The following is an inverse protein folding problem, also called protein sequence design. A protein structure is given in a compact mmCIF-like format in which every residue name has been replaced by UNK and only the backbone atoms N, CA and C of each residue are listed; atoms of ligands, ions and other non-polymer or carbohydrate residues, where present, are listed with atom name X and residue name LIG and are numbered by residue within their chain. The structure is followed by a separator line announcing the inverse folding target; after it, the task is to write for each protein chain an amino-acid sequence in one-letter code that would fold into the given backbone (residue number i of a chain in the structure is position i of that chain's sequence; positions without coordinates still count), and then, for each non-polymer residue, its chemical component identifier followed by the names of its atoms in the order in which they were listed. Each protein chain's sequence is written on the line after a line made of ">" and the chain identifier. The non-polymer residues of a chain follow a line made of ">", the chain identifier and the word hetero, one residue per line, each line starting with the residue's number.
data_IF_734170961385
#
_entry.id   IF_734170961385
#
_cell.length_a   1.000
_cell.length_b   1.000
_cell.length_c   1.000
_cell.angle_alpha   90.00
_cell.angle_beta   90.00
_cell.angle_gamma   90.00
#
_symmetry.space_group_name_H-M   'P 1'
#
loop_
_entity.id
_entity.type
_entity.pdbx_description
1 polymer ?
#
# COMPACT_ATOMS: atom_id res chain seq x y z
N UNK A 1 -66.70 34.60 -17.06
CA UNK A 1 -65.52 34.45 -17.65
C UNK A 1 -63.91 34.09 -16.52
N UNK A 2 -64.41 34.46 -15.30
CA UNK A 2 -63.66 34.47 -14.39
C UNK A 2 -62.79 33.20 -14.30
N UNK A 3 -63.53 31.86 -13.71
CA UNK A 3 -63.45 30.59 -13.93
C UNK A 3 -62.65 29.77 -14.45
N UNK A 4 -62.55 30.51 -16.02
CA UNK A 4 -61.35 29.51 -17.08
C UNK A 4 -60.66 29.96 -16.66
N UNK A 5 -60.20 31.28 -16.74
CA UNK A 5 -58.55 31.47 -16.82
C UNK A 5 -57.87 31.04 -15.81
N UNK A 6 -58.79 30.50 -14.44
CA UNK A 6 -58.14 30.16 -13.14
C UNK A 6 -57.53 28.69 -13.57
N UNK A 7 -58.42 28.09 -14.13
CA UNK A 7 -58.31 26.62 -14.54
C UNK A 7 -57.09 26.27 -15.42
N UNK A 8 -56.99 27.23 -16.03
CA UNK A 8 -55.81 27.34 -17.36
C UNK A 8 -54.36 27.21 -16.32
N UNK A 9 -54.63 28.07 -15.68
CA UNK A 9 -53.38 28.74 -15.32
C UNK A 9 -52.65 28.03 -13.83
N UNK A 10 -53.90 26.85 -13.22
CA UNK A 10 -53.53 25.65 -12.49
C UNK A 10 -52.70 24.66 -13.22
N UNK A 11 -53.39 23.99 -14.54
CA UNK A 11 -52.84 23.43 -15.32
C UNK A 11 -51.72 23.62 -15.62
N UNK A 12 -51.48 24.75 -16.25
CA UNK A 12 -49.86 25.00 -16.53
C UNK A 12 -48.89 25.13 -15.46
N UNK A 13 -49.75 25.77 -13.98
CA UNK A 13 -48.47 25.33 -13.06
C UNK A 13 -48.00 23.55 -12.62
N UNK A 14 -49.46 22.88 -12.93
CA UNK A 14 -49.17 21.79 -12.30
C UNK A 14 -48.07 20.92 -13.20
N UNK A 15 -48.65 21.41 -14.25
CA UNK A 15 -46.91 20.22 -15.38
C UNK A 15 -45.77 20.93 -15.22
N UNK A 16 -45.71 22.16 -14.64
CA UNK A 16 -44.10 22.80 -14.59
C UNK A 16 -43.11 21.99 -13.45
N UNK A 17 -44.17 21.45 -12.65
CA UNK A 17 -43.53 20.73 -11.36
C UNK A 17 -43.10 19.40 -11.52
N UNK A 18 -43.77 18.54 -13.18
CA UNK A 18 -43.18 17.42 -13.49
C UNK A 18 -41.59 17.61 -13.99
N UNK A 19 -41.23 18.35 -14.63
CA UNK A 19 -40.34 18.59 -15.29
C UNK A 19 -38.43 18.64 -14.33
N UNK A 20 -38.90 18.38 -12.85
CA UNK A 20 -37.44 18.20 -12.39
C UNK A 20 -37.50 16.63 -11.90
N UNK A 21 -37.49 15.75 -12.99
CA UNK A 21 -36.59 14.45 -13.33
C UNK A 21 -35.52 14.91 -13.32
N UNK A 22 -34.47 15.61 -12.40
CA UNK A 22 -33.14 15.36 -12.67
C UNK A 22 -32.54 13.93 -12.96
N UNK A 23 -31.18 13.94 -13.70
CA UNK A 23 -30.58 12.71 -14.05
C UNK A 23 -29.64 12.58 -12.71
N UNK A 24 -30.24 11.64 -11.70
CA UNK A 24 -29.77 11.28 -10.73
C UNK A 24 -29.12 9.88 -11.24
N UNK A 25 -27.80 10.26 -11.41
CA UNK A 25 -27.07 9.41 -11.77
C UNK A 25 -27.15 8.52 -10.84
N UNK A 26 -27.73 6.98 -10.91
CA UNK A 26 -27.95 6.01 -10.49
C UNK A 26 -26.20 5.74 -9.65
N UNK A 27 -26.36 5.75 -8.56
CA UNK A 27 -25.04 5.23 -8.16
C UNK A 27 -24.90 3.51 -8.47
N UNK A 28 -23.82 3.19 -9.34
CA UNK A 28 -24.01 1.71 -9.53
C UNK A 28 -23.98 0.83 -8.36
N UNK A 29 -25.03 0.24 -8.24
CA UNK A 29 -25.40 -0.87 -6.78
C UNK A 29 -24.21 -2.58 -7.28
N UNK A 30 -23.54 -2.86 -6.32
CA UNK A 30 -23.03 -4.11 -6.08
C UNK A 30 -24.00 -5.10 -6.89
N UNK A 31 -23.39 -6.14 -7.89
CA UNK A 31 -23.94 -7.07 -8.36
C UNK A 31 -24.07 -8.43 -7.58
N UNK A 32 -25.09 -8.91 -6.43
CA UNK A 32 -24.75 -9.54 -5.44
C UNK A 32 -24.40 -10.92 -6.05
N UNK A 33 -25.44 -11.44 -6.99
CA UNK A 33 -25.65 -12.85 -7.78
C UNK A 33 -24.32 -13.08 -8.83
N UNK A 34 -23.77 -11.79 -9.14
CA UNK A 34 -22.76 -11.94 -10.07
C UNK A 34 -21.86 -12.26 -8.99
N UNK A 35 -21.22 -11.50 -7.62
CA UNK A 35 -20.55 -11.97 -6.75
C UNK A 35 -20.64 -13.51 -6.37
N UNK A 36 -21.85 -13.80 -5.85
CA UNK A 36 -22.37 -15.19 -5.39
C UNK A 36 -21.76 -16.30 -5.85
N UNK A 37 -21.83 -15.74 -7.32
CA UNK A 37 -21.47 -17.10 -8.83
C UNK A 37 -19.75 -16.77 -8.91
N UNK A 38 -19.33 -16.24 -8.34
CA UNK A 38 -17.70 -16.23 -8.50
C UNK A 38 -17.34 -16.75 -6.69
N UNK A 39 -17.66 -17.06 -6.12
CA UNK A 39 -17.62 -18.12 -4.89
C UNK A 39 -16.48 -19.22 -5.13
N UNK A 40 -15.78 -19.67 -4.65
CA UNK A 40 -14.97 -21.02 -5.04
C UNK A 40 -13.22 -20.88 -5.30
N UNK A 41 -12.98 -21.83 -5.36
CA UNK A 41 -11.55 -21.76 -6.47
C UNK A 41 -11.76 -22.20 -8.15
N UNK A 42 -10.40 -21.17 -8.28
CA UNK A 42 -10.51 -20.60 -9.62
C UNK A 42 -8.82 -21.22 -9.98
N UNK A 43 -9.09 -21.82 -11.16
CA UNK A 43 -7.78 -22.05 -11.66
C UNK A 43 -7.41 -21.78 -13.32
N UNK A 44 -6.32 -21.53 -13.61
CA UNK A 44 -6.38 -21.17 -15.13
C UNK A 44 -6.48 -22.31 -15.76
N UNK A 45 -7.27 -21.96 -16.56
CA UNK A 45 -7.65 -22.75 -17.88
C UNK A 45 -7.11 -23.31 -18.70
N UNK A 46 -5.42 -22.78 -18.86
CA UNK A 46 -4.52 -23.55 -19.64
C UNK A 46 -3.44 -24.65 -19.04
N UNK A 47 -3.19 -23.85 -17.98
CA UNK A 47 -2.08 -24.69 -16.95
C UNK A 47 -2.50 -25.51 -15.98
N UNK A 48 -4.21 -25.21 -15.35
CA UNK A 48 -4.76 -26.17 -14.37
C UNK A 48 -4.23 -25.34 -12.78
N UNK A 49 -3.25 -24.06 -12.92
CA UNK A 49 -2.86 -23.66 -11.81
C UNK A 49 -3.31 -23.05 -11.05
N UNK A 50 -3.77 -23.04 -9.66
CA UNK A 50 -4.38 -22.36 -8.70
C UNK A 50 -3.79 -20.43 -8.55
N UNK A 51 -4.69 -19.61 -9.09
CA UNK A 51 -4.91 -18.94 -9.20
C UNK A 51 -5.59 -18.08 -8.18
N UNK A 52 -6.66 -18.50 -7.56
CA UNK A 52 -7.35 -17.62 -5.84
C UNK A 52 -8.26 -18.41 -5.72
N UNK A 53 -8.99 -18.38 -4.28
CA UNK A 53 -10.12 -18.45 -4.02
C UNK A 53 -10.60 -17.43 -3.63
N UNK A 54 -12.00 -17.00 -4.14
CA UNK A 54 -13.05 -16.42 -3.63
C UNK A 54 -13.63 -17.02 -2.27
N UNK A 55 -14.11 -16.01 -1.76
CA UNK A 55 -14.85 -16.58 -0.21
C UNK A 55 -15.46 -15.23 0.76
N UNK A 56 -16.62 -14.91 0.66
CA UNK A 56 -17.26 -13.79 1.12
C UNK A 56 -17.40 -12.37 -0.07
N UNK A 57 -16.27 -11.70 0.83
CA UNK A 57 -16.44 -10.37 -0.03
C UNK A 57 -14.67 -10.57 -0.50
N UNK A 58 -14.09 -11.33 -0.46
CA UNK A 58 -12.61 -11.07 -0.26
C UNK A 58 -12.25 -12.50 -1.32
N UNK A 59 -11.26 -11.88 -2.23
CA UNK A 59 -10.22 -13.17 -2.93
C UNK A 59 -8.85 -12.98 -2.33
N UNK A 60 -8.37 -14.49 -2.26
CA UNK A 60 -7.43 -15.22 -1.10
C UNK A 60 -6.49 -15.84 -2.21
N UNK A 61 -5.50 -15.13 -2.15
CA UNK A 61 -4.24 -15.59 -3.03
C UNK A 61 -3.38 -16.81 -2.54
N UNK A 62 -2.58 -17.91 -3.67
CA UNK A 62 -1.91 -18.85 -2.97
C UNK A 62 -0.96 -18.91 -2.48
N UNK A 63 -0.05 -17.52 -2.32
CA UNK A 63 0.98 -17.01 -1.65
C UNK A 63 0.99 -16.93 0.04
N UNK A 64 1.59 -16.69 1.02
CA UNK A 64 1.84 -16.45 2.61
C UNK A 64 1.92 -15.10 2.42
N UNK A 65 1.72 -14.28 1.54
CA UNK A 65 2.32 -13.44 2.09
C UNK A 65 1.03 -11.74 1.30
N UNK A 66 0.71 -12.48 0.35
CA UNK A 66 -0.42 -11.47 -0.56
C UNK A 66 -1.68 -11.44 0.97
N UNK A 67 -2.32 -10.02 1.36
CA UNK A 67 -3.04 -10.12 1.81
C UNK A 67 -4.80 -10.45 0.83
N UNK A 68 -5.69 -10.84 1.94
CA UNK A 68 -6.60 -11.02 0.80
C UNK A 68 -7.33 -9.90 0.71
N UNK A 69 -7.65 -9.45 -0.88
CA UNK A 69 -8.30 -8.44 -1.36
C UNK A 69 -9.95 -8.10 -1.15
N UNK A 70 -10.34 -7.50 -0.69
CA UNK A 70 -11.88 -6.76 -0.76
C UNK A 70 -12.22 -6.57 -2.35
N UNK A 71 -13.51 -7.25 -2.69
CA UNK A 71 -13.91 -6.71 -4.19
C UNK A 71 -15.23 -6.58 -3.78
N UNK A 72 -15.91 -5.96 -5.45
CA UNK A 72 -17.37 -5.81 -5.53
C UNK A 72 -17.60 -6.22 -7.35
N UNK A 73 -18.76 -6.55 -7.98
CA UNK A 73 -18.79 -6.41 -8.63
C UNK A 73 -19.92 -5.55 -9.29
N UNK A 74 -19.68 -4.52 -9.96
CA UNK A 74 -20.45 -3.52 -10.57
C UNK A 74 -20.74 -3.25 -12.38
N UNK A 75 -21.87 -4.07 -12.45
CA UNK A 75 -21.83 -4.01 -14.12
C UNK A 75 -20.72 -5.18 -14.66
N UNK A 76 -20.26 -4.73 -15.49
CA UNK A 76 -19.27 -5.73 -16.25
C UNK A 76 -17.92 -5.25 -15.79
N UNK A 77 -17.53 -5.36 -14.32
CA UNK A 77 -16.47 -4.52 -13.58
C UNK A 77 -16.31 -5.32 -12.37
N UNK A 78 -15.15 -5.80 -12.21
CA UNK A 78 -14.50 -6.82 -10.57
C UNK A 78 -13.90 -5.43 -9.91
N UNK A 79 -14.19 -4.91 -9.02
CA UNK A 79 -13.51 -3.70 -8.39
C UNK A 79 -12.62 -4.15 -7.31
N UNK A 80 -11.59 -3.41 -6.99
CA UNK A 80 -10.59 -4.25 -6.03
C UNK A 80 -11.12 -3.30 -4.92
N UNK A 81 -10.53 -3.40 -3.69
CA UNK A 81 -11.01 -2.56 -2.20
C UNK A 81 -9.90 -1.09 -2.52
N UNK A 82 -8.76 -1.25 -3.16
CA UNK A 82 -7.61 -0.83 -3.46
C UNK A 82 -8.22 0.76 -4.13
N UNK A 83 -9.82 0.18 -5.21
CA UNK A 83 -9.83 1.33 -6.48
C UNK A 83 -9.42 0.84 -7.66
N UNK A 84 -8.97 -0.38 -8.03
CA UNK A 84 -8.27 -0.76 -9.15
C UNK A 84 -9.15 -1.62 -9.91
N UNK A 85 -9.91 -1.70 -11.11
CA UNK A 85 -10.64 -2.61 -11.95
C UNK A 85 -10.25 -3.57 -13.08
N UNK A 86 -11.30 -4.33 -13.20
CA UNK A 86 -10.66 -5.02 -14.53
C UNK A 86 -12.27 -5.52 -14.63
N UNK A 87 -11.89 -5.44 -16.06
CA UNK A 87 -13.23 -5.18 -17.23
C UNK A 87 -13.46 -7.03 -17.11
N UNK A 88 -14.61 -7.34 -16.57
CA UNK A 88 -15.25 -8.87 -16.96
C UNK A 88 -15.28 -9.30 -18.66
N UNK A 89 -14.85 -10.15 -19.11
CA UNK A 89 -15.32 -10.24 -20.33
C UNK A 89 -16.08 -11.51 -20.59
N UNK A 90 -16.26 -12.77 -19.60
CA UNK A 90 -17.21 -13.94 -19.25
C UNK A 90 -17.25 -14.02 -17.60
N UNK A 91 -18.58 -14.01 -17.29
CA UNK A 91 -18.81 -14.64 -16.21
C UNK A 91 -19.95 -15.84 -16.33
N UNK A 92 -19.87 -16.94 -16.14
CA UNK A 92 -20.37 -18.06 -15.70
C UNK A 92 -20.58 -19.04 -14.26
N UNK A 93 -21.19 -19.63 -14.17
CA UNK A 93 -21.23 -20.14 -12.52
C UNK A 93 -19.45 -20.84 -12.46
N UNK A 94 -19.22 -21.90 -14.11
CA UNK A 94 -17.89 -22.26 -13.85
C UNK A 94 -16.70 -21.39 -14.81
N UNK A 95 -16.92 -20.43 -15.04
CA UNK A 95 -16.11 -19.63 -15.89
C UNK A 95 -15.72 -18.09 -15.64
N UNK A 96 -15.30 -17.71 -15.58
CA UNK A 96 -14.32 -16.26 -15.13
C UNK A 96 -13.66 -15.58 -16.24
N UNK A 97 -13.54 -15.09 -16.85
CA UNK A 97 -12.57 -14.54 -17.80
C UNK A 97 -12.69 -12.89 -17.36
N UNK A 98 -11.31 -12.04 -17.04
CA UNK A 98 -11.28 -10.84 -17.13
C UNK A 98 -10.06 -9.97 -17.65
N UNK A 99 -9.78 -8.65 -18.16
CA UNK A 99 -9.19 -8.54 -18.55
C UNK A 99 -8.30 -7.66 -17.57
N UNK A 100 -6.82 -8.03 -17.66
CA UNK A 100 -5.70 -7.96 -16.37
C UNK A 100 -5.30 -6.13 -16.95
N UNK A 101 -4.22 -5.64 -16.26
CA UNK A 101 -3.59 -4.30 -15.91
C UNK A 101 -2.79 -4.44 -17.26
N UNK A 102 -2.55 -5.40 -17.89
CA UNK A 102 -1.31 -5.88 -19.54
C UNK A 102 -2.93 -5.12 -20.86
N UNK A 103 -3.74 -5.71 -20.55
CA UNK A 103 -4.92 -5.68 -21.17
C UNK A 103 -5.19 -7.27 -22.05
N UNK A 104 -4.32 -7.89 -21.19
CA UNK A 104 -4.63 -9.83 -21.48
C UNK A 104 -5.79 -10.04 -20.58
N UNK A 105 -6.26 -11.46 -21.61
CA UNK A 105 -7.66 -11.85 -21.14
C UNK A 105 -6.76 -12.60 -20.37
N UNK A 106 -7.14 -13.44 -19.02
CA UNK A 106 -7.05 -14.35 -17.74
C UNK A 106 -8.62 -15.06 -18.18
N UNK A 107 -8.25 -15.97 -18.88
CA UNK A 107 -8.87 -17.15 -18.38
C UNK A 107 -9.32 -18.18 -17.23
N UNK A 108 -10.09 -18.22 -16.49
CA UNK A 108 -10.17 -19.25 -15.50
C UNK A 108 -11.61 -19.77 -15.62
N UNK A 109 -11.11 -21.16 -15.04
CA UNK A 109 -12.55 -21.98 -14.58
C UNK A 109 -12.38 -22.19 -13.36
N UNK A 110 -13.82 -22.46 -12.80
CA UNK A 110 -13.90 -23.12 -11.13
C UNK A 110 -13.76 -24.28 -10.99
N UNK A 111 -12.58 -24.61 -9.97
CA UNK A 111 -12.26 -25.91 -9.62
C UNK A 111 -13.33 -26.47 -8.60
N UNK A 112 -13.32 -28.01 -8.53
CA UNK A 112 -14.05 -29.15 -8.13
C UNK A 112 -13.36 -30.24 -7.41
N UNK A 113 -11.71 -29.34 -8.13
CA UNK A 113 -10.81 -30.84 -6.72
C UNK A 113 -10.83 -30.65 -5.39
N UNK A 114 -10.58 -31.29 -4.41
CA UNK A 114 -10.46 -30.61 -3.15
C UNK A 114 -9.04 -30.61 -2.82
N UNK A 115 -7.69 -31.25 -3.87
CA UNK A 115 -6.77 -30.92 -3.59
C UNK A 115 -6.16 -29.34 -3.64
N UNK A 116 -7.08 -28.41 -4.35
CA UNK A 116 -6.75 -27.20 -4.73
C UNK A 116 -6.86 -26.12 -3.45
N UNK A 117 -8.04 -27.00 -2.58
CA UNK A 117 -7.83 -26.08 -1.02
C UNK A 117 -6.88 -26.25 -0.48
N UNK A 118 -6.06 -26.86 -0.27
CA UNK A 118 -4.16 -27.38 -0.09
C UNK A 118 -3.49 -26.32 0.10
N UNK A 119 -3.56 -25.79 -0.90
CA UNK A 119 -2.46 -24.69 -1.40
C UNK A 119 -3.09 -23.44 -0.48
N UNK A 120 -3.71 -23.02 -0.08
CA UNK A 120 -4.77 -22.15 1.00
C UNK A 120 -4.60 -22.19 1.98
N UNK A 121 -3.37 -23.24 3.17
CA UNK A 121 -3.20 -23.75 3.84
C UNK A 121 -3.02 -22.28 4.94
N UNK A 122 -2.55 -21.35 4.59
CA UNK A 122 -2.06 -20.48 5.31
C UNK A 122 -3.39 -19.19 5.40
N UNK A 123 -4.22 -19.32 6.59
CA UNK A 123 -5.38 -18.64 6.72
C UNK A 123 -5.23 -17.19 7.48
N UNK A 124 -3.63 -17.06 7.57
CA UNK A 124 -3.51 -15.49 7.85
C UNK A 124 -2.16 -15.28 7.58
N UNK A 125 -2.41 -14.08 5.92
CA UNK A 125 -1.20 -13.60 5.83
C UNK A 125 0.13 -13.17 6.70
N UNK A 126 1.17 -13.54 6.44
CA UNK A 126 2.22 -13.13 6.99
C UNK A 126 2.80 -11.69 6.79
N UNK A 127 3.09 -10.71 7.70
CA UNK A 127 3.13 -9.55 7.69
C UNK A 127 4.61 -9.58 7.78
N UNK A 128 5.69 -8.91 7.21
CA UNK A 128 7.12 -9.11 6.28
C UNK A 128 8.08 -8.66 7.86
N UNK A 129 8.78 -8.67 8.78
CA UNK A 129 10.27 -7.45 8.94
C UNK A 129 11.39 -7.80 8.00
N UNK A 130 11.03 -6.52 6.97
CA UNK A 130 12.43 -6.45 6.83
C UNK A 130 13.76 -6.26 7.19
N UNK A 131 13.72 -5.53 8.50
CA UNK A 131 15.10 -5.04 9.32
C UNK A 131 15.10 -5.95 10.63
N UNK A 132 15.74 -6.29 10.89
CA UNK A 132 16.28 -6.62 11.86
C UNK A 132 16.53 -5.78 12.95
N UNK A 133 16.37 -5.94 14.69
CA UNK A 133 16.66 -4.83 15.51
C UNK A 133 18.70 -4.99 15.26
N UNK A 134 19.00 -3.88 14.93
CA UNK A 134 19.94 -3.90 14.89
C UNK A 134 20.59 -2.10 16.22
N UNK A 135 22.13 -2.52 16.98
CA UNK A 135 22.37 -1.47 17.67
C UNK A 135 24.31 -1.23 17.07
N UNK A 136 24.62 -0.22 17.30
CA UNK A 136 26.05 -0.36 16.57
C UNK A 136 26.14 1.23 17.25
N UNK A 137 27.70 1.44 17.81
CA UNK A 137 28.56 2.52 18.47
C UNK A 137 29.57 2.74 18.42
N UNK A 138 30.00 4.06 18.16
CA UNK A 138 31.73 4.31 18.17
C UNK A 138 32.02 5.51 18.51
N UNK A 139 33.38 5.73 18.85
CA UNK A 139 33.64 6.83 19.33
C UNK A 139 34.80 7.78 18.33
N UNK A 140 34.61 9.02 17.97
CA UNK A 140 35.23 9.66 17.20
C UNK A 140 36.13 10.52 18.14
N UNK A 141 37.34 11.14 17.38
CA UNK A 141 38.10 12.64 17.72
C UNK A 141 37.99 13.14 16.94
N UNK A 142 37.53 14.20 17.60
CA UNK A 142 37.39 15.77 16.64
C UNK A 142 38.54 16.73 17.84
N UNK A 143 39.17 17.48 17.34
CA UNK A 143 39.87 18.84 17.92
C UNK A 143 40.38 18.39 19.21
N UNK A 144 40.93 17.03 19.23
CA UNK A 144 41.31 16.08 20.55
C UNK A 144 40.32 16.10 21.38
N UNK A 145 39.05 16.45 21.36
CA UNK A 145 37.88 15.69 22.33
C UNK A 145 37.35 14.56 21.66
N UNK A 146 36.69 13.61 22.88
CA UNK A 146 35.97 12.72 22.34
C UNK A 146 34.31 12.85 22.17
N UNK A 147 33.66 12.02 21.00
CA UNK A 147 32.32 12.18 20.49
C UNK A 147 31.98 10.77 20.25
N UNK A 148 30.81 10.40 21.04
CA UNK A 148 30.53 9.07 21.55
C UNK A 148 29.23 8.72 20.58
N UNK A 149 28.81 8.28 19.61
CA UNK A 149 27.20 8.21 18.44
C UNK A 149 26.93 6.46 19.11
N UNK A 150 26.05 6.63 19.04
CA UNK A 150 24.84 5.29 19.01
C UNK A 150 24.04 5.72 17.53
N UNK A 151 23.79 4.53 17.20
CA UNK A 151 22.79 3.98 16.34
C UNK A 151 21.82 2.76 17.29
N UNK A 152 20.22 2.93 16.52
CA UNK A 152 19.57 1.97 17.17
C UNK A 152 18.52 1.76 16.15
N UNK A 153 18.31 0.65 15.15
CA UNK A 153 17.31 0.55 14.26
C UNK A 153 16.34 -0.85 15.15
N UNK A 154 15.29 -0.16 15.53
CA UNK A 154 14.25 -0.97 15.95
C UNK A 154 13.18 -1.51 14.99
N UNK A 155 12.56 -2.30 14.43
CA UNK A 155 11.97 -3.07 14.20
C UNK A 155 10.25 -2.46 15.02
N UNK A 156 9.32 -2.48 13.78
CA UNK A 156 7.90 -1.67 14.70
C UNK A 156 6.66 -2.48 14.62
N UNK A 157 5.11 -2.20 15.03
CA UNK A 157 4.33 -2.92 14.15
C UNK A 157 3.74 -2.13 13.33
N UNK A 158 4.31 -1.07 13.01
CA UNK A 158 3.47 -0.12 11.64
C UNK A 158 3.77 -0.49 10.61
N UNK A 159 2.30 -0.42 10.03
CA UNK A 159 2.48 -1.32 8.58
C UNK A 159 2.70 -0.36 7.68
N UNK A 160 3.28 -1.16 6.46
CA UNK A 160 3.79 -0.65 5.00
C UNK A 160 2.94 -1.24 4.16
N UNK A 161 2.38 -0.91 3.23
CA UNK A 161 1.43 -1.84 2.31
C UNK A 161 2.33 -1.73 1.09
N UNK A 162 2.52 -2.62 0.63
CA UNK A 162 3.12 -2.63 -0.99
C UNK A 162 2.32 -3.20 -2.22
N UNK A 163 1.98 -2.56 -3.30
CA UNK A 163 1.07 -2.97 -3.92
C UNK A 163 1.61 -3.56 -4.93
N UNK A 164 1.76 -4.85 -5.68
CA UNK A 164 1.99 -5.55 -6.90
C UNK A 164 1.41 -6.20 -7.71
N UNK A 165 1.60 -7.00 -8.83
CA UNK A 165 0.85 -7.78 -9.74
C UNK A 165 0.91 -8.96 -9.11
N UNK A 166 0.47 -9.99 -9.07
CA UNK A 166 0.84 -11.45 -9.30
C UNK A 166 0.74 -12.08 -10.71
N UNK A 167 1.48 -13.43 -11.23
CA UNK A 167 0.85 -13.71 -12.50
C UNK A 167 -0.13 -13.60 -13.46
N UNK A 168 -1.44 -13.25 -12.93
CA UNK A 168 -2.37 -13.03 -13.66
C UNK A 168 -2.69 -11.71 -13.84
N UNK A 169 -1.33 -10.79 -13.31
CA UNK A 169 -1.56 -9.39 -13.74
C UNK A 169 -3.09 -8.98 -12.90
N UNK A 170 -3.48 -9.47 -11.70
CA UNK A 170 -3.91 -8.60 -10.64
C UNK A 170 -3.33 -8.04 -9.20
N UNK A 171 -3.82 -7.23 -8.68
CA UNK A 171 -3.11 -6.23 -7.55
C UNK A 171 -3.33 -7.44 -6.72
N UNK A 172 -1.66 -7.06 -5.44
CA UNK A 172 -1.90 -7.90 -4.82
C UNK A 172 -1.49 -7.33 -3.53
N UNK A 173 -1.41 -7.28 -2.29
CA UNK A 173 -1.23 -6.19 -1.70
C UNK A 173 -0.07 -6.93 -0.19
N UNK A 174 1.05 -6.75 -0.29
CA UNK A 174 1.87 -7.71 0.94
C UNK A 174 2.44 -6.41 1.77
N UNK A 175 2.45 -6.65 3.46
CA UNK A 175 2.01 -5.81 3.96
C UNK A 175 3.71 -5.79 4.70
N UNK A 176 4.55 -5.17 5.52
CA UNK A 176 5.64 -4.89 5.82
C UNK A 176 5.81 -4.02 7.20
N UNK A 177 6.59 -4.49 8.35
CA UNK A 177 6.54 -3.85 9.39
C UNK A 177 7.51 -2.21 8.83
N UNK A 178 7.62 -1.40 9.68
CA UNK A 178 8.58 -0.14 9.29
C UNK A 178 9.04 -0.12 10.20
N UNK A 179 10.90 0.51 10.64
CA UNK A 179 11.08 1.01 11.55
C UNK A 179 11.58 2.13 11.98
N UNK A 180 12.06 2.30 13.38
CA UNK A 180 12.56 3.66 14.14
C UNK A 180 13.52 3.42 14.42
N UNK A 181 14.32 4.34 13.85
CA UNK A 181 16.17 4.58 14.29
C UNK A 181 16.28 5.40 14.93
N UNK A 182 17.23 5.34 16.24
CA UNK A 182 17.39 6.30 17.22
C UNK A 182 18.69 6.66 16.93
N UNK A 183 19.01 7.95 17.15
CA UNK A 183 20.65 8.41 17.34
C UNK A 183 20.71 9.10 18.45
N UNK A 184 21.93 8.68 18.85
CA UNK A 184 22.51 9.31 20.39
C UNK A 184 23.85 9.96 20.54
N UNK A 185 24.09 10.78 20.30
CA UNK A 185 25.63 12.05 20.03
C UNK A 185 26.24 12.51 21.87
N UNK A 186 27.03 11.96 22.34
CA UNK A 186 27.49 12.55 23.17
C UNK A 186 28.82 12.76 23.06
N UNK A 187 29.14 13.95 24.35
CA UNK A 187 30.70 14.39 24.62
C UNK A 187 30.80 14.49 25.79
N UNK A 188 32.05 13.20 25.74
CA UNK A 188 32.34 12.90 27.36
C UNK A 188 30.69 12.41 28.19
N UNK A 189 30.08 12.65 29.51
CA UNK A 189 29.30 12.34 30.11
C UNK A 189 27.41 13.05 29.81
N UNK A 190 27.92 14.26 28.89
CA UNK A 190 27.15 15.45 28.25
C UNK A 190 26.24 14.53 27.14
N UNK A 191 25.26 14.51 26.49
CA UNK A 191 24.23 14.35 25.37
C UNK A 191 24.29 15.51 24.62
N UNK A 192 24.39 15.47 23.85
CA UNK A 192 24.22 16.59 22.63
C UNK A 192 23.23 16.62 22.21
N UNK A 193 22.50 15.22 21.35
CA UNK A 193 21.79 15.00 20.83
C UNK A 193 21.13 13.61 20.76
N UNK A 194 19.75 13.57 20.86
CA UNK A 194 19.44 11.64 21.26
C UNK A 194 17.68 12.43 20.20
N UNK A 195 17.27 11.39 19.69
CA UNK A 195 16.06 11.55 18.71
C UNK A 195 16.05 9.91 17.84
N UNK A 196 14.50 10.17 17.75
CA UNK A 196 13.79 9.03 17.31
C UNK A 196 13.65 9.59 15.85
N UNK A 197 14.25 8.83 15.10
CA UNK A 197 13.56 9.14 13.29
C UNK A 197 12.58 8.34 12.90
N UNK A 198 11.59 8.17 12.13
CA UNK A 198 10.38 7.86 11.43
C UNK A 198 10.66 8.76 9.77
N UNK A 199 9.97 7.78 9.30
CA UNK A 199 10.16 8.08 8.05
C UNK A 199 9.00 9.40 7.50
N UNK A 200 8.51 9.68 8.44
CA UNK A 200 7.38 11.06 8.15
C UNK A 200 8.43 12.32 8.22
N UNK A 201 9.22 12.15 8.53
CA UNK A 201 10.31 13.25 8.77
C UNK A 201 10.96 13.31 8.01
N UNK A 202 11.10 12.37 6.81
CA UNK A 202 11.83 12.95 5.54
C UNK A 202 10.61 13.31 4.20
N UNK A 203 9.34 13.80 4.63
CA UNK A 203 8.35 14.13 3.66
C UNK A 203 8.64 14.86 2.46
N UNK A 204 9.38 16.14 3.08
CA UNK A 204 9.96 17.46 2.75
C UNK A 204 11.21 17.13 1.71
N UNK A 205 11.65 15.86 1.82
CA UNK A 205 13.01 15.25 0.79
C UNK A 205 12.68 14.11 -0.25
N UNK A 206 11.59 13.43 0.09
CA UNK A 206 11.55 11.80 -0.43
C UNK A 206 9.60 12.52 -0.86
N UNK A 207 9.52 11.81 -2.39
CA UNK A 207 8.18 11.99 -3.13
C UNK A 207 7.19 11.38 -1.87
N UNK A 208 6.43 11.86 -1.55
CA UNK A 208 5.01 11.39 -0.95
C UNK A 208 4.93 10.09 -1.40
N UNK A 209 4.09 9.77 -2.77
CA UNK A 209 3.93 8.76 -3.49
C UNK A 209 5.08 7.28 -3.17
N UNK A 210 6.93 7.49 -3.19
CA UNK A 210 7.64 6.81 -2.81
C UNK A 210 7.54 6.45 -0.94
N UNK A 211 7.21 7.61 -0.11
CA UNK A 211 7.31 7.23 1.06
C UNK A 211 5.80 6.53 2.03
N UNK A 212 5.05 6.49 1.04
CA UNK A 212 3.79 6.18 1.25
C UNK A 212 4.14 4.16 1.44
N UNK A 213 4.58 4.00 0.34
CA UNK A 213 4.83 2.30 0.33
C UNK A 213 6.63 2.14 0.95
N UNK A 214 7.42 3.08 0.80
CA UNK A 214 8.73 2.70 1.79
C UNK A 214 8.72 2.37 3.18
N UNK A 215 9.65 2.16 3.81
CA UNK A 215 10.23 1.82 4.98
C UNK A 215 11.67 2.42 5.04
N UNK A 216 12.07 3.26 6.04
CA UNK A 216 13.45 3.63 7.03
C UNK A 216 13.60 2.08 6.69
N UNK A 217 14.34 1.83 6.17
CA UNK A 217 15.21 0.45 6.10
C UNK A 217 17.16 0.36 6.96
N UNK A 218 17.02 1.42 6.85
CA UNK A 218 18.88 1.74 7.54
C UNK A 218 19.37 3.19 7.80
N UNK A 219 20.16 3.20 9.14
CA UNK A 219 20.72 4.19 9.50
C UNK A 219 22.08 3.56 9.70
N UNK A 220 22.91 4.83 9.12
CA UNK A 220 24.37 4.51 9.22
C UNK A 220 25.36 5.62 9.72
N UNK A 221 26.51 5.40 10.58
CA UNK A 221 27.23 6.64 10.68
C UNK A 221 28.09 6.43 8.88
N UNK A 222 28.59 7.78 8.63
CA UNK A 222 29.32 7.92 7.33
C UNK A 222 30.63 8.09 7.64
N UNK A 223 30.85 9.86 8.02
CA UNK A 223 31.75 10.17 7.95
C UNK A 223 31.60 11.44 9.49
N UNK A 224 32.68 12.34 9.79
CA UNK A 224 32.72 13.34 10.56
C UNK A 224 33.58 14.68 9.93
N UNK A 225 33.47 16.11 10.11
CA UNK A 225 34.67 17.10 9.52
C UNK A 225 33.88 17.85 10.71
N UNK A 226 34.62 19.36 10.46
CA UNK A 226 34.85 20.54 11.31
C UNK A 226 32.93 20.96 11.38
N UNK A 227 31.84 20.27 10.56
CA UNK A 227 30.82 20.63 11.00
C UNK A 227 29.90 19.55 11.84
N UNK A 228 30.58 18.53 12.05
CA UNK A 228 30.02 18.02 13.06
C UNK A 228 29.76 16.33 12.30
N UNK A 229 29.06 15.45 12.95
CA UNK A 229 28.94 13.78 12.16
C UNK A 229 28.05 13.74 11.49
N UNK A 230 28.22 13.05 9.84
CA UNK A 230 26.66 12.54 9.36
C UNK A 230 26.85 11.03 9.22
N UNK A 231 25.12 11.00 8.74
CA UNK A 231 24.36 9.68 9.35
C UNK A 231 23.92 9.46 7.73
N UNK A 232 23.67 8.57 7.43
CA UNK A 232 22.79 8.78 6.00
C UNK A 232 21.85 7.49 6.54
N UNK A 233 20.27 7.46 6.58
CA UNK A 233 19.01 7.38 6.19
C UNK A 233 18.82 6.39 5.25
N UNK A 234 18.48 6.00 5.08
CA UNK A 234 18.19 5.08 3.63
C UNK A 234 16.33 4.31 3.43
N UNK A 235 15.79 5.00 2.95
CA UNK A 235 14.42 4.50 2.36
C UNK A 235 14.37 3.81 1.48
N UNK A 236 13.63 2.66 1.41
CA UNK A 236 13.29 1.41 0.43
C UNK A 236 11.91 1.24 0.38
N UNK A 237 11.76 1.05 -0.77
CA UNK A 237 10.78 0.15 -1.18
C UNK A 237 11.00 -1.28 -0.48
N UNK A 238 10.20 -2.22 0.34
CA UNK A 238 10.77 -3.64 0.16
C UNK A 238 10.90 -4.37 -0.90
N UNK A 239 11.53 -5.61 -0.76
CA UNK A 239 11.67 -6.08 -2.31
C UNK A 239 11.98 -5.61 -3.53
N UNK A 240 12.42 -4.06 -3.52
CA UNK A 240 12.23 -3.45 -4.67
C UNK A 240 14.20 -3.08 -5.12
N UNK A 241 13.94 -2.35 -5.76
CA UNK A 241 15.44 -2.06 -6.30
C UNK A 241 15.41 -0.57 -5.78
N UNK A 242 14.25 0.18 -5.27
CA UNK A 242 13.82 1.70 -5.09
C UNK A 242 14.37 1.83 -4.06
N UNK A 243 15.59 2.83 -3.61
CA UNK A 243 15.83 3.62 -2.52
C UNK A 243 15.94 5.12 -2.63
N UNK A 244 15.57 5.55 -1.55
CA UNK A 244 16.11 7.45 -1.59
C UNK A 244 17.41 7.48 -0.40
N UNK A 245 18.71 8.26 -0.07
CA UNK A 245 18.99 7.92 0.90
C UNK A 245 19.51 9.57 1.15
N UNK A 246 19.44 10.10 2.62
CA UNK A 246 18.84 11.00 2.80
C UNK A 246 20.37 11.21 3.92
N UNK A 247 20.86 12.53 4.11
CA UNK A 247 22.65 12.35 4.83
C UNK A 247 21.81 13.83 6.17
N UNK A 248 22.06 13.29 7.11
CA UNK A 248 21.68 13.79 8.32
C UNK A 248 22.82 14.47 9.12
N UNK A 249 23.02 15.54 8.94
CA UNK A 249 24.37 15.97 9.73
C UNK A 249 23.69 16.13 11.20
N UNK A 250 24.86 15.70 12.32
CA UNK A 250 24.54 16.44 13.75
C UNK A 250 25.74 16.99 13.81
N UNK A 251 25.94 18.10 14.40
CA UNK A 251 26.42 19.40 14.48
C UNK A 251 27.28 18.87 16.44
N UNK A 252 28.11 19.46 16.49
CA UNK A 252 29.19 19.49 18.05
C UNK A 252 28.20 20.23 18.69
N UNK A 253 27.23 20.73 18.37
CA UNK A 253 26.10 22.09 19.31
C UNK A 253 24.63 20.50 19.50
N UNK A 254 24.70 19.62 18.95
CA UNK A 254 23.57 19.09 19.14
C UNK A 254 22.64 19.59 18.02
N UNK A 255 22.28 20.74 16.96
CA UNK A 255 21.63 20.82 16.13
C UNK A 255 21.60 19.60 14.80
N UNK A 256 20.51 19.94 14.60
CA UNK A 256 20.51 18.69 13.19
C UNK A 256 19.63 19.31 11.82
N UNK A 257 20.43 18.99 10.89
CA UNK A 257 19.79 19.27 9.24
C UNK A 257 19.99 17.82 8.25
N UNK A 258 18.95 18.09 7.61
CA UNK A 258 18.91 16.86 6.44
C UNK A 258 18.95 17.16 4.75
N UNK A 259 19.47 16.50 4.45
CA UNK A 259 19.71 17.07 3.07
C UNK A 259 19.55 15.31 1.88
N UNK A 260 18.38 15.64 1.10
CA UNK A 260 18.55 14.46 0.02
C UNK A 260 20.30 14.20 -0.52
N UNK A 261 20.98 12.99 -0.63
CA UNK A 261 21.59 12.65 -1.02
C UNK A 261 21.36 12.84 -3.11
N UNK A 262 22.18 13.52 -3.55
CA UNK A 262 21.97 13.46 -5.02
C UNK A 262 23.57 12.43 -5.68
N UNK A 263 22.91 11.43 -6.26
CA UNK A 263 24.05 10.21 -7.47
C UNK A 263 24.36 10.98 -8.56
#
# INVERSE_FOLDING_TARGET
>A
MKNKTTILLITVALTLLASCRGNQKEIPQEDKEAKAMLQGIWVDEESGDVSFRISGDSIFYTDSTSMPAYFKIIGDSLMMGSGTSYAIVKHTQNVFWFSNQNGDVVKLQKSDDPLNETVFVHDTPKILTYTEQFKTDSVILYNGERYHWYIAINPTKYKVVKRNYNDDGMEVETVYYDNIMHISLFHGAQRLFSSDFRKQMYAKLVPEAFLHEAILANMEYVRSDAKGLYFNATLCIPDGASCYQVETLISYSGQMTMQLVEY
#
